data_IF_834760606119
#
_entry.id   IF_834760606119
#
_cell.length_a   1.000
_cell.length_b   1.000
_cell.length_c   1.000
_cell.angle_alpha   90.00
_cell.angle_beta   90.00
_cell.angle_gamma   90.00
#
_symmetry.space_group_name_H-M   'P 1'
#
loop_
_entity.id
_entity.type
_entity.pdbx_description
1 polymer ?
#
# COMPACT_ATOMS: atom_id res chain seq x y z
N UNK A 1 9.23 -16.01 -46.62
CA UNK A 1 10.59 -16.02 -45.36
C UNK A 1 10.21 -16.93 -43.98
N UNK A 2 10.52 -18.19 -44.16
CA UNK A 2 10.40 -19.02 -42.94
C UNK A 2 11.01 -19.19 -41.84
N UNK A 3 10.77 -17.70 -41.35
CA UNK A 3 11.24 -17.41 -40.18
C UNK A 3 10.64 -18.27 -38.91
N UNK A 4 10.97 -19.62 -38.49
CA UNK A 4 10.81 -20.31 -37.19
C UNK A 4 11.41 -19.37 -35.93
N UNK A 5 9.67 -19.22 -35.48
CA UNK A 5 10.06 -18.83 -33.96
C UNK A 5 10.65 -19.89 -33.10
N UNK A 6 11.78 -19.67 -32.92
CA UNK A 6 12.29 -20.97 -32.26
C UNK A 6 12.75 -20.07 -30.75
N UNK A 7 12.91 -20.67 -29.68
CA UNK A 7 14.39 -20.35 -28.19
C UNK A 7 15.48 -19.69 -28.88
N UNK A 8 16.19 -18.50 -28.95
CA UNK A 8 17.23 -18.37 -29.62
C UNK A 8 16.98 -17.37 -30.35
N UNK A 9 16.02 -17.68 -31.46
CA UNK A 9 15.63 -16.65 -32.22
C UNK A 9 14.23 -15.95 -32.59
N UNK A 10 14.23 -15.22 -31.99
CA UNK A 10 13.75 -13.87 -31.21
C UNK A 10 13.00 -13.21 -32.60
N UNK A 11 11.76 -12.89 -33.21
CA UNK A 11 11.58 -11.96 -34.37
C UNK A 11 12.20 -10.21 -33.50
N UNK A 12 12.63 -9.53 -34.60
CA UNK A 12 13.26 -8.01 -34.56
C UNK A 12 11.72 -7.67 -34.49
N UNK A 13 10.88 -6.29 -34.07
CA UNK A 13 10.03 -5.61 -34.31
C UNK A 13 10.35 -4.45 -34.67
N UNK A 14 9.99 -3.62 -35.44
CA UNK A 14 9.86 -2.19 -35.78
C UNK A 14 9.30 -1.34 -35.23
N UNK A 15 9.28 -0.12 -35.68
CA UNK A 15 8.77 1.45 -34.77
C UNK A 15 6.92 1.38 -35.67
N UNK A 16 6.48 0.88 -34.35
CA UNK A 16 4.89 1.31 -34.57
C UNK A 16 4.06 -0.27 -35.56
N UNK A 17 4.88 -1.25 -35.25
CA UNK A 17 4.87 -2.58 -36.18
C UNK A 17 3.54 -3.42 -34.42
N UNK A 18 2.99 -4.25 -34.83
CA UNK A 18 2.08 -5.13 -33.34
C UNK A 18 2.33 -6.30 -33.47
N UNK A 19 2.54 -6.80 -32.71
CA UNK A 19 2.19 -8.58 -32.50
C UNK A 19 0.79 -8.65 -32.03
N UNK A 20 0.05 -9.49 -33.04
CA UNK A 20 -1.33 -9.99 -32.32
C UNK A 20 -1.66 -11.49 -32.20
N UNK A 21 -2.18 -11.39 -30.98
CA UNK A 21 -2.38 -12.66 -30.32
C UNK A 21 -4.07 -12.92 -31.11
N UNK A 22 -4.45 -13.74 -31.89
CA UNK A 22 -6.17 -13.79 -32.16
C UNK A 22 -6.69 -15.21 -32.96
N UNK A 23 -6.52 -16.03 -32.16
CA UNK A 23 -6.40 -17.57 -32.61
C UNK A 23 -7.52 -18.27 -31.65
N UNK A 24 -8.29 -17.89 -30.76
CA UNK A 24 -9.37 -18.54 -29.65
C UNK A 24 -8.24 -19.12 -29.20
N UNK A 25 -7.27 -19.47 -29.09
CA UNK A 25 -6.41 -20.57 -28.06
C UNK A 25 -5.56 -20.05 -26.92
N UNK A 26 -5.34 -20.68 -26.08
CA UNK A 26 -3.53 -20.35 -25.49
C UNK A 26 -2.08 -20.60 -25.88
N UNK A 27 -1.77 -19.62 -26.02
CA UNK A 27 -0.05 -19.46 -25.82
C UNK A 27 0.86 -19.08 -25.06
N UNK A 28 1.68 -19.85 -25.03
CA UNK A 28 2.75 -19.87 -23.93
C UNK A 28 3.74 -18.59 -24.58
N UNK A 29 3.53 -17.39 -24.50
CA UNK A 29 3.80 -16.06 -25.38
C UNK A 29 5.79 -15.71 -25.05
N UNK A 30 6.59 -16.79 -24.09
CA UNK A 30 7.45 -16.78 -23.61
C UNK A 30 8.12 -17.42 -24.45
N UNK A 31 7.83 -18.45 -25.21
CA UNK A 31 8.40 -19.49 -26.18
C UNK A 31 8.53 -19.05 -27.66
N UNK A 32 9.37 -17.65 -27.81
CA UNK A 32 9.95 -17.28 -28.82
C UNK A 32 9.61 -15.55 -28.89
N UNK A 33 8.18 -15.24 -29.22
CA UNK A 33 7.99 -13.66 -29.53
C UNK A 33 8.34 -12.54 -28.56
N UNK A 34 8.44 -13.18 -27.34
CA UNK A 34 8.87 -12.17 -26.15
C UNK A 34 9.92 -13.10 -25.97
N UNK A 35 11.02 -12.36 -26.03
CA UNK A 35 12.52 -13.12 -25.38
C UNK A 35 12.48 -12.52 -23.87
N UNK A 36 13.00 -13.00 -22.96
CA UNK A 36 13.25 -12.77 -21.78
C UNK A 36 14.72 -11.59 -21.38
N UNK A 37 14.52 -10.84 -20.64
CA UNK A 37 15.92 -9.88 -20.41
C UNK A 37 16.15 -8.94 -21.69
N UNK A 38 15.18 -8.94 -22.65
CA UNK A 38 16.06 -8.39 -23.49
C UNK A 38 14.87 -7.17 -23.72
N UNK A 39 15.91 -5.88 -23.94
CA UNK A 39 15.21 -4.64 -23.99
C UNK A 39 15.58 -3.99 -25.33
N UNK A 40 14.46 -2.59 -25.23
CA UNK A 40 14.44 -1.89 -26.15
C UNK A 40 14.23 -2.45 -27.89
N UNK A 41 15.46 -2.46 -28.43
CA UNK A 41 15.51 -2.70 -29.95
C UNK A 41 15.44 -3.98 -30.29
N UNK A 42 16.25 -4.93 -29.24
CA UNK A 42 16.34 -6.07 -28.94
C UNK A 42 15.64 -7.16 -29.82
N UNK A 43 15.98 -8.22 -30.12
CA UNK A 43 14.80 -9.38 -30.68
C UNK A 43 14.37 -9.74 -29.24
N UNK A 44 12.68 -9.31 -29.57
CA UNK A 44 11.70 -10.74 -28.85
C UNK A 44 11.41 -9.61 -28.51
N UNK A 45 11.66 -8.56 -28.54
CA UNK A 45 11.20 -6.82 -27.88
C UNK A 45 9.37 -6.35 -28.61
N UNK A 46 8.74 -6.71 -28.41
CA UNK A 46 7.28 -6.22 -29.18
C UNK A 46 7.17 -4.73 -28.92
N UNK A 47 6.87 -4.08 -30.11
CA UNK A 47 6.28 -2.57 -30.15
C UNK A 47 4.78 -2.75 -29.54
N UNK A 48 4.02 -2.71 -30.60
CA UNK A 48 2.67 -2.61 -29.92
C UNK A 48 2.17 -4.15 -29.78
N UNK A 49 1.24 -4.61 -28.66
CA UNK A 49 0.46 -5.75 -28.67
C UNK A 49 -0.71 -5.83 -28.56
N UNK A 50 -1.48 -7.04 -29.00
CA UNK A 50 -3.03 -7.21 -29.53
C UNK A 50 -3.38 -8.16 -29.03
N UNK A 51 -3.95 -9.01 -27.74
CA UNK A 51 -4.78 -9.67 -27.51
C UNK A 51 -6.47 -9.80 -28.27
N UNK A 52 -6.15 -10.80 -28.59
CA UNK A 52 -8.07 -10.69 -29.19
C UNK A 52 -8.99 -11.75 -29.59
N UNK A 53 -10.02 -11.62 -29.88
CA UNK A 53 -10.37 -13.41 -30.25
C UNK A 53 -10.76 -14.52 -29.32
N UNK A 54 -10.95 -14.07 -28.07
CA UNK A 54 -11.48 -14.97 -27.32
C UNK A 54 -9.62 -15.68 -26.72
N UNK A 55 -8.61 -15.23 -27.28
CA UNK A 55 -7.08 -15.95 -27.25
C UNK A 55 -6.61 -15.23 -25.41
N UNK A 56 -6.18 -16.63 -25.35
CA UNK A 56 -5.42 -16.18 -23.96
C UNK A 56 -3.65 -16.02 -24.52
N UNK A 57 -3.02 -15.00 -23.68
CA UNK A 57 -1.44 -15.00 -23.83
C UNK A 57 -0.60 -14.99 -22.44
N UNK A 58 0.08 -15.93 -22.59
CA UNK A 58 0.56 -15.84 -21.20
C UNK A 58 2.07 -15.92 -21.10
N UNK A 59 2.76 -15.55 -20.30
CA UNK A 59 4.19 -15.49 -20.27
C UNK A 59 4.75 -16.55 -19.08
N UNK A 60 3.61 -17.55 -18.87
CA UNK A 60 4.22 -19.00 -18.45
C UNK A 60 4.80 -18.95 -17.23
N UNK A 61 6.24 -19.68 -16.65
CA UNK A 61 6.60 -19.55 -15.63
C UNK A 61 8.03 -19.16 -15.43
N UNK A 62 8.40 -18.41 -16.61
CA UNK A 62 10.07 -17.69 -16.46
C UNK A 62 10.08 -16.79 -15.68
N UNK A 63 10.83 -16.82 -15.11
CA UNK A 63 11.42 -15.66 -13.99
C UNK A 63 12.10 -14.39 -13.93
N UNK A 64 12.43 -14.44 -15.44
CA UNK A 64 12.51 -13.08 -16.30
C UNK A 64 11.79 -12.07 -16.91
N UNK A 65 11.75 -10.87 -16.62
CA UNK A 65 11.15 -9.57 -17.57
C UNK A 65 10.97 -9.90 -18.82
N UNK A 66 9.97 -9.23 -19.30
CA UNK A 66 9.67 -9.00 -20.58
C UNK A 66 9.57 -7.54 -20.79
N UNK A 67 9.84 -7.19 -22.08
CA UNK A 67 9.54 -5.76 -22.27
C UNK A 67 8.61 -5.44 -23.97
N UNK A 68 7.98 -4.54 -23.40
CA UNK A 68 7.51 -4.02 -25.04
C UNK A 68 7.35 -2.64 -25.12
N UNK A 69 7.47 -1.87 -26.28
CA UNK A 69 8.35 -0.69 -26.15
C UNK A 69 7.20 0.43 -26.66
N UNK A 70 5.93 -0.31 -27.07
CA UNK A 70 4.44 0.37 -26.97
C UNK A 70 3.33 0.09 -26.67
N UNK A 71 2.15 0.08 -26.66
CA UNK A 71 0.61 -0.17 -26.02
C UNK A 71 0.07 -1.60 -25.62
N UNK A 72 -0.60 -2.13 -24.89
CA UNK A 72 -0.92 -3.39 -24.65
C UNK A 72 -2.46 -3.14 -24.79
N UNK A 73 -3.43 -4.13 -25.81
CA UNK A 73 -4.44 -4.00 -25.88
C UNK A 73 -4.84 -5.20 -25.41
N UNK A 74 -6.39 -5.22 -24.69
CA UNK A 74 -6.62 -6.76 -24.51
C UNK A 74 -8.20 -6.28 -24.67
N UNK A 75 -8.62 -7.18 -25.79
CA UNK A 75 -10.01 -7.19 -26.37
C UNK A 75 -10.93 -7.73 -25.39
N UNK A 76 -12.15 -7.92 -25.49
CA UNK A 76 -13.51 -8.30 -24.92
C UNK A 76 -12.95 -10.09 -25.04
N UNK A 77 -13.26 -10.42 -23.98
CA UNK A 77 -13.05 -12.43 -24.03
C UNK A 77 -11.64 -12.84 -24.04
N UNK A 78 -10.65 -11.99 -24.35
CA UNK A 78 -9.34 -11.98 -24.42
C UNK A 78 -8.68 -12.04 -22.73
N UNK A 79 -7.15 -13.09 -22.55
CA UNK A 79 -6.34 -12.63 -21.46
C UNK A 79 -5.34 -12.58 -21.81
N UNK A 80 -4.82 -11.85 -21.22
CA UNK A 80 -3.05 -11.53 -21.03
C UNK A 80 -2.55 -11.64 -19.22
N UNK A 81 -1.58 -12.99 -19.18
CA UNK A 81 -1.29 -12.85 -18.22
C UNK A 81 0.31 -13.35 -17.76
N UNK A 82 0.77 -12.49 -16.87
CA UNK A 82 2.20 -12.44 -16.45
C UNK A 82 2.38 -13.84 -15.81
N UNK A 83 3.31 -14.04 -15.40
CA UNK A 83 4.44 -15.47 -15.16
C UNK A 83 4.17 -15.75 -13.72
N UNK A 84 3.96 -16.88 -13.65
CA UNK A 84 3.67 -17.50 -12.25
C UNK A 84 5.17 -17.41 -11.23
N UNK A 85 6.13 -17.15 -12.41
CA UNK A 85 7.68 -17.47 -11.25
C UNK A 85 8.08 -15.64 -11.05
N UNK A 86 8.37 -16.04 -10.33
CA UNK A 86 9.48 -14.76 -9.43
C UNK A 86 10.44 -13.78 -10.31
N UNK A 87 10.24 -12.43 -10.90
CA UNK A 87 10.92 -11.95 -11.99
C UNK A 87 10.23 -11.99 -13.15
N UNK A 88 9.47 -12.72 -13.41
CA UNK A 88 8.64 -12.54 -14.62
C UNK A 88 7.55 -11.63 -14.99
N UNK A 89 8.18 -10.27 -14.82
CA UNK A 89 7.40 -9.13 -14.95
C UNK A 89 7.32 -8.65 -16.21
N UNK A 90 6.63 -7.70 -16.02
CA UNK A 90 6.28 -6.57 -17.42
C UNK A 90 7.08 -5.35 -17.51
N UNK A 91 7.70 -5.14 -18.15
CA UNK A 91 8.06 -3.54 -18.43
C UNK A 91 7.66 -3.02 -19.96
N UNK A 92 6.50 -1.75 -19.73
CA UNK A 92 5.86 -1.20 -20.69
C UNK A 92 5.86 -0.04 -21.21
N UNK A 93 6.20 0.77 -22.19
CA UNK A 93 6.89 2.08 -22.62
C UNK A 93 5.87 2.51 -23.01
N UNK A 94 4.12 2.10 -23.38
CA UNK A 94 3.13 3.18 -24.10
C UNK A 94 1.70 2.37 -23.02
N UNK A 95 0.83 2.75 -23.55
CA UNK A 95 -0.36 2.94 -23.24
C UNK A 95 -0.86 1.26 -22.25
N UNK A 96 -2.20 1.09 -21.69
CA UNK A 96 -2.72 0.07 -21.27
C UNK A 96 -4.04 0.02 -21.73
N UNK A 97 -4.80 -0.69 -22.35
CA UNK A 97 -6.34 -1.00 -22.67
C UNK A 97 -6.75 -2.52 -22.42
N UNK A 98 -7.31 -2.29 -21.29
CA UNK A 98 -8.03 -2.94 -20.65
C UNK A 98 -9.56 -3.34 -20.97
N UNK A 99 -9.76 -4.38 -22.20
CA UNK A 99 -11.36 -4.32 -22.10
C UNK A 99 -11.17 -6.62 -22.17
N UNK A 100 -10.73 -6.34 -21.96
CA UNK A 100 -11.04 -8.38 -20.95
C UNK A 100 -10.05 -8.59 -19.87
N UNK A 101 -9.52 -9.81 -19.35
CA UNK A 101 -8.99 -10.19 -18.48
C UNK A 101 -7.46 -9.60 -18.32
N UNK A 102 -6.95 -8.84 -17.27
CA UNK A 102 -5.45 -8.78 -16.90
C UNK A 102 -4.84 -10.02 -15.56
N UNK A 103 -4.35 -10.82 -16.06
CA UNK A 103 -4.17 -11.89 -14.82
C UNK A 103 -2.18 -11.42 -14.23
N UNK A 104 -2.29 -10.44 -13.47
CA UNK A 104 -1.01 -10.35 -12.37
C UNK A 104 -0.15 -10.98 -11.95
N UNK A 105 -0.54 -12.14 -11.94
CA UNK A 105 0.49 -13.62 -11.22
C UNK A 105 1.08 -13.21 -9.58
N UNK A 106 1.11 -12.26 -9.15
CA UNK A 106 2.35 -11.78 -7.85
C UNK A 106 3.55 -10.89 -8.82
N UNK A 107 3.23 -10.52 -10.06
CA UNK A 107 4.31 -9.62 -10.56
C UNK A 107 4.43 -8.16 -10.87
N UNK A 108 5.35 -7.64 -10.86
CA UNK A 108 5.12 -5.98 -11.44
C UNK A 108 5.06 -5.69 -12.79
N UNK A 109 4.24 -4.66 -12.74
CA UNK A 109 4.16 -4.27 -14.04
C UNK A 109 4.79 -2.77 -14.02
N UNK A 110 5.89 -2.54 -15.03
CA UNK A 110 6.75 -1.22 -14.68
C UNK A 110 6.52 -0.64 -15.83
N UNK A 111 6.29 0.49 -15.60
CA UNK A 111 5.57 2.07 -16.32
C UNK A 111 7.19 2.60 -16.56
N UNK A 112 7.51 2.45 -17.71
CA UNK A 112 8.92 3.39 -18.29
C UNK A 112 9.27 3.66 -19.49
N UNK A 113 7.99 4.53 -19.79
CA UNK A 113 7.97 4.94 -20.52
C UNK A 113 8.56 6.10 -20.85
N UNK A 114 8.79 7.31 -22.42
CA UNK A 114 9.17 8.45 -22.01
C UNK A 114 8.05 9.33 -22.58
N UNK A 115 6.94 9.65 -22.62
CA UNK A 115 6.03 10.13 -22.33
C UNK A 115 4.80 9.91 -21.57
N UNK A 116 3.88 10.50 -21.11
CA UNK A 116 2.64 10.12 -20.48
C UNK A 116 2.04 9.10 -20.82
N UNK A 117 1.75 7.74 -19.90
CA UNK A 117 1.51 6.88 -20.31
C UNK A 117 -0.13 6.58 -19.50
N UNK A 118 -1.01 6.28 -19.89
CA UNK A 118 -2.11 5.76 -20.03
C UNK A 118 -2.97 4.57 -19.45
N UNK A 119 -3.69 4.36 -18.47
CA UNK A 119 -4.29 3.05 -17.65
C UNK A 119 -5.85 2.94 -18.35
N UNK A 120 -6.53 2.25 -19.42
CA UNK A 120 -8.02 2.30 -19.81
C UNK A 120 -8.03 0.96 -19.74
N UNK A 121 -9.63 1.05 -18.60
CA UNK A 121 -10.60 -0.04 -18.47
C UNK A 121 -10.19 -0.60 -17.09
N UNK A 122 -10.81 -1.47 -16.68
CA UNK A 122 -11.14 -2.35 -15.28
C UNK A 122 -9.34 -3.17 -15.04
N UNK A 123 -8.89 -3.18 -14.24
CA UNK A 123 -7.35 -3.46 -14.45
C UNK A 123 -6.66 -3.89 -12.96
N UNK A 124 -6.64 -4.86 -12.40
CA UNK A 124 -5.95 -5.06 -10.91
C UNK A 124 -4.68 -5.49 -11.05
N UNK A 125 -3.44 -4.77 -10.92
CA UNK A 125 -1.78 -4.89 -10.32
C UNK A 125 -2.17 -5.82 -9.06
N UNK A 126 -0.96 -6.41 -8.88
CA UNK A 126 -0.62 -7.11 -7.33
C UNK A 126 0.66 -5.94 -7.24
N UNK A 127 1.73 -5.36 -8.25
CA UNK A 127 2.71 -4.70 -8.37
C UNK A 127 2.79 -4.00 -9.36
N UNK A 128 2.66 -2.65 -8.88
CA UNK A 128 2.96 -1.55 -9.87
C UNK A 128 4.08 -0.62 -10.06
N UNK A 129 5.15 -0.56 -10.72
CA UNK A 129 6.23 0.54 -10.38
C UNK A 129 6.43 1.77 -11.41
N UNK A 130 6.51 2.77 -11.41
CA UNK A 130 6.39 4.38 -12.24
C UNK A 130 7.51 4.63 -12.37
N UNK A 131 8.53 4.36 -13.11
CA UNK A 131 10.08 4.41 -13.81
C UNK A 131 9.75 5.70 -15.06
N UNK A 132 8.82 6.45 -14.94
CA UNK A 132 8.23 7.61 -15.69
C UNK A 132 8.57 8.58 -15.27
N UNK A 133 9.34 9.77 -15.55
CA UNK A 133 9.11 11.40 -15.43
C UNK A 133 7.72 12.12 -16.42
N UNK A 134 7.70 11.69 -17.09
CA UNK A 134 6.89 12.13 -17.93
C UNK A 134 4.97 11.68 -17.52
N UNK A 135 5.47 11.03 -16.53
CA UNK A 135 4.30 10.45 -15.63
C UNK A 135 3.10 9.29 -15.72
N UNK A 136 2.30 9.03 -15.12
CA UNK A 136 1.29 7.68 -15.62
C UNK A 136 -0.17 8.60 -15.13
N UNK A 137 -1.07 7.94 -16.13
CA UNK A 137 -2.40 8.84 -15.69
C UNK A 137 -3.34 7.33 -15.74
N UNK A 138 -4.41 7.85 -15.03
CA UNK A 138 -5.11 5.92 -14.42
C UNK A 138 -6.69 6.65 -15.70
N UNK A 139 -6.97 6.85 -16.62
CA UNK A 139 -8.29 7.11 -17.75
C UNK A 139 -9.12 6.27 -17.66
N UNK A 140 -9.45 5.54 -16.93
CA UNK A 140 -10.43 4.09 -16.91
C UNK A 140 -12.27 4.57 -16.16
N UNK A 141 -13.47 4.31 -16.40
CA UNK A 141 -14.46 4.64 -15.64
C UNK A 141 -14.23 3.72 -14.55
N UNK A 142 -13.97 2.70 -14.16
CA UNK A 142 -14.09 2.31 -12.93
C UNK A 142 -12.58 2.35 -12.56
N UNK A 143 -12.41 1.63 -11.43
CA UNK A 143 -11.14 2.03 -10.34
C UNK A 143 -9.88 0.80 -10.80
N UNK A 144 -8.90 1.12 -11.10
CA UNK A 144 -7.48 0.52 -11.03
C UNK A 144 -7.56 0.11 -9.66
N UNK A 145 -7.18 -1.19 -9.45
CA UNK A 145 -6.79 -1.56 -8.43
C UNK A 145 -5.05 -2.15 -8.23
N UNK A 146 -4.81 -2.33 -7.17
CA UNK A 146 -3.38 -2.55 -6.58
C UNK A 146 -3.76 -3.41 -5.26
N UNK A 147 -3.07 -4.69 -5.37
CA UNK A 147 -3.46 -5.37 -4.13
C UNK A 147 -2.05 -5.98 -3.46
N UNK A 148 -1.08 -5.43 -3.85
CA UNK A 148 0.68 -5.25 -2.76
C UNK A 148 1.48 -4.32 -3.03
N UNK A 149 1.69 -3.43 -3.92
CA UNK A 149 2.38 -2.37 -3.70
C UNK A 149 2.72 -1.55 -5.29
N UNK A 150 2.62 -0.19 -4.69
CA UNK A 150 2.83 1.21 -5.53
C UNK A 150 4.19 1.70 -5.42
N UNK A 151 5.22 1.38 -6.58
CA UNK A 151 6.76 2.40 -5.93
C UNK A 151 6.44 3.27 -7.19
N UNK A 152 6.71 4.74 -6.80
CA UNK A 152 6.65 6.01 -7.73
C UNK A 152 8.38 6.56 -7.87
N UNK A 153 9.32 5.99 -8.45
CA UNK A 153 10.37 6.37 -8.35
C UNK A 153 10.56 7.97 -9.15
N UNK A 154 9.76 8.04 -9.96
CA UNK A 154 10.09 9.39 -10.74
C UNK A 154 8.76 9.52 -11.47
N UNK A 155 8.38 10.95 -11.73
CA UNK A 155 7.11 11.63 -12.42
C UNK A 155 5.81 11.24 -11.58
N UNK A 156 4.59 11.71 -11.93
CA UNK A 156 3.07 11.72 -10.84
C UNK A 156 2.42 10.68 -11.35
N UNK A 157 1.75 9.91 -10.50
CA UNK A 157 0.64 9.18 -10.90
C UNK A 157 -0.99 9.88 -10.39
N UNK A 158 -0.99 10.41 -11.74
CA UNK A 158 -2.62 10.84 -11.91
C UNK A 158 -3.55 9.85 -11.56
N UNK A 159 -3.70 9.96 -10.71
CA UNK A 159 -5.34 8.60 -10.22
C UNK A 159 -6.34 9.02 -10.94
N UNK A 160 -6.79 9.97 -11.21
CA UNK A 160 -8.26 10.74 -11.58
C UNK A 160 -9.21 10.18 -10.46
N UNK A 161 -8.58 9.96 -9.55
CA UNK A 161 -9.83 9.60 -8.07
C UNK A 161 -9.88 7.93 -7.99
N UNK A 162 -9.54 7.36 -9.31
CA UNK A 162 -9.91 6.07 -9.59
C UNK A 162 -8.96 5.21 -8.93
N UNK A 163 -8.01 5.13 -8.10
CA UNK A 163 -7.51 4.09 -7.69
C UNK A 163 -7.86 3.59 -6.23
N UNK A 164 -7.59 2.35 -6.29
CA UNK A 164 -7.93 1.28 -4.84
C UNK A 164 -6.65 0.66 -4.55
N UNK A 165 -6.52 1.22 -3.26
CA UNK A 165 -5.58 -0.11 -2.49
C UNK A 165 -6.11 -1.15 -1.84
N UNK A 166 -6.02 -2.49 -2.12
CA UNK A 166 -6.48 -3.18 -1.25
C UNK A 166 -6.12 -3.44 0.35
N UNK A 167 -6.46 -4.03 0.66
CA UNK A 167 -5.95 -4.24 2.97
C UNK A 167 -4.41 -5.15 2.63
N UNK A 168 -3.37 -4.13 2.39
CA UNK A 168 -1.79 -4.86 2.82
C UNK A 168 -1.46 -4.05 1.81
N UNK A 169 -1.84 -3.70 1.15
CA UNK A 169 -0.93 -2.71 0.11
C UNK A 169 -0.66 -1.78 0.39
N UNK A 170 1.04 -0.86 -0.39
CA UNK A 170 1.22 -0.18 0.47
C UNK A 170 1.61 0.88 -0.90
N UNK A 171 1.66 2.30 -0.83
CA UNK A 171 2.00 3.04 -1.73
C UNK A 171 3.13 3.98 -1.20
N UNK A 172 4.41 3.79 -1.64
CA UNK A 172 5.59 4.02 -1.73
C UNK A 172 5.72 5.36 -2.61
N UNK A 173 5.46 6.29 -2.23
CA UNK A 173 5.88 7.79 -2.82
C UNK A 173 6.44 8.97 -2.15
N UNK A 174 6.82 10.19 -2.37
CA UNK A 174 6.95 11.37 -2.16
C UNK A 174 8.80 11.35 -1.84
N UNK A 175 9.69 12.40 -1.58
CA UNK A 175 10.75 12.61 -1.64
C UNK A 175 11.37 12.37 -0.44
N UNK A 176 12.41 11.15 -0.12
CA UNK A 176 12.25 10.76 0.73
C UNK A 176 12.74 9.34 1.10
N UNK A 177 11.03 8.83 0.53
CA UNK A 177 10.68 7.64 0.42
C UNK A 177 11.47 6.42 0.19
N UNK A 178 11.86 5.24 0.76
CA UNK A 178 12.86 4.13 0.34
C UNK A 178 11.77 3.52 -1.33
N UNK A 179 12.59 3.44 -2.61
CA UNK A 179 11.69 3.05 -3.60
C UNK A 179 10.89 3.96 -3.88
N UNK A 180 10.82 5.11 -3.18
CA UNK A 180 9.75 6.47 -3.75
C UNK A 180 10.62 7.60 -4.34
N UNK A 181 10.12 8.56 -4.31
CA UNK A 181 10.59 9.86 -4.77
C UNK A 181 9.52 10.70 -6.13
N UNK A 182 8.75 10.12 -6.38
CA UNK A 182 7.54 10.62 -7.27
C UNK A 182 6.53 10.72 -6.30
N UNK A 183 5.69 12.11 -7.61
CA UNK A 183 3.94 12.30 -6.88
C UNK A 183 2.90 11.47 -7.18
N UNK A 184 1.76 12.05 -6.33
CA UNK A 184 0.77 11.65 -6.40
C UNK A 184 -0.67 12.59 -6.57
N UNK A 185 -1.04 12.53 -7.91
CA UNK A 185 -2.38 13.71 -7.91
C UNK A 185 -3.41 12.79 -7.98
N UNK A 186 -4.52 12.92 -7.30
CA UNK A 186 -6.22 12.96 -6.91
C UNK A 186 -6.10 12.17 -5.75
N UNK A 187 -7.43 11.87 -5.09
CA UNK A 187 -7.38 10.88 -4.68
C UNK A 187 -7.02 9.03 -4.44
N UNK A 188 -7.10 8.79 -3.31
CA UNK A 188 -6.80 6.91 -3.75
C UNK A 188 -7.48 6.67 -2.35
N UNK A 189 -8.32 5.42 -2.83
CA UNK A 189 -9.26 4.66 -1.78
C UNK A 189 -8.12 3.49 -1.09
N UNK A 190 -8.47 3.74 0.14
CA UNK A 190 -7.23 2.73 0.83
C UNK A 190 -7.78 1.92 1.63
N UNK A 191 -8.31 0.56 1.74
CA UNK A 191 -8.85 -0.32 2.13
C UNK A 191 -8.11 -1.02 3.36
N UNK A 192 -8.80 -0.59 4.70
CA UNK A 192 -7.75 -1.33 5.68
C UNK A 192 -8.81 -2.28 6.46
N UNK A 193 -8.57 -3.68 6.76
CA UNK A 193 -9.49 -5.14 7.24
C UNK A 193 -9.59 -4.48 9.21
N UNK A 194 -10.51 -4.04 9.73
CA UNK A 194 -10.41 -4.75 11.14
C UNK A 194 -11.72 -5.72 11.54
N UNK A 195 -11.64 -5.52 13.09
CA UNK A 195 -12.72 -6.40 13.29
C UNK A 195 -14.17 -5.97 13.39
N UNK A 196 -15.08 -6.44 12.54
CA UNK A 196 -16.38 -6.18 12.61
C UNK A 196 -17.62 -6.09 13.85
N UNK A 197 -17.03 -6.96 15.20
CA UNK A 197 -17.41 -7.28 16.46
C UNK A 197 -17.55 -5.83 17.47
N UNK A 198 -18.74 -5.65 17.54
CA UNK A 198 -19.27 -4.11 18.21
C UNK A 198 -18.54 -3.89 19.54
N UNK A 199 -18.40 -5.19 19.91
CA UNK A 199 -17.45 -5.06 21.62
C UNK A 199 -15.57 -5.20 21.52
N UNK A 200 -15.54 -5.19 20.09
CA UNK A 200 -14.45 -4.98 20.30
C UNK A 200 -13.60 -3.93 19.03
N UNK A 201 -12.40 -3.25 19.80
CA UNK A 201 -11.89 -1.98 19.40
C UNK A 201 -11.22 -2.08 18.20
N UNK A 202 -10.85 -1.05 17.60
CA UNK A 202 -9.88 -1.18 16.49
C UNK A 202 -8.94 0.04 16.54
N UNK A 203 -8.06 0.21 16.10
CA UNK A 203 -7.35 1.75 16.93
C UNK A 203 -6.78 2.08 15.36
N UNK A 204 -7.36 3.21 14.83
CA UNK A 204 -7.47 3.93 13.43
C UNK A 204 -6.93 5.03 13.66
N UNK A 205 -5.81 5.01 12.37
CA UNK A 205 -5.58 6.52 12.32
C UNK A 205 -5.61 6.52 10.45
N UNK A 206 -5.17 8.19 10.25
CA UNK A 206 -5.73 8.12 8.49
C UNK A 206 -4.35 8.32 7.73
N UNK A 207 -4.33 7.31 6.63
CA UNK A 207 -3.14 7.52 5.97
C UNK A 207 -3.37 8.63 4.57
N UNK A 208 -4.45 9.46 5.07
CA UNK A 208 -5.12 10.25 3.69
C UNK A 208 -5.41 11.61 4.34
N UNK A 209 -5.29 12.87 3.77
CA UNK A 209 -6.50 14.24 4.57
C UNK A 209 -7.59 14.15 4.55
N UNK A 210 -8.30 14.73 5.26
CA UNK A 210 -9.29 15.12 5.62
C UNK A 210 -10.29 13.75 5.37
N UNK A 211 -10.12 12.57 6.00
CA UNK A 211 -11.01 11.53 5.89
C UNK A 211 -12.07 11.83 7.12
N UNK A 212 -12.92 11.81 7.07
CA UNK A 212 -14.44 11.92 7.76
C UNK A 212 -14.40 11.11 9.31
N UNK A 213 -14.25 11.21 10.52
CA UNK A 213 -13.84 10.23 11.51
C UNK A 213 -15.27 8.91 11.44
N UNK A 214 -16.55 9.58 10.89
CA UNK A 214 -17.71 8.48 10.89
C UNK A 214 -17.53 7.37 9.61
N UNK A 215 -16.55 7.51 8.96
CA UNK A 215 -16.20 6.35 8.63
C UNK A 215 -15.24 4.59 9.10
N UNK A 216 -14.82 5.31 10.20
CA UNK A 216 -14.93 4.36 11.61
C UNK A 216 -15.83 3.84 12.32
N UNK A 217 -17.14 4.36 12.03
CA UNK A 217 -18.39 3.94 12.46
C UNK A 217 -18.89 4.62 13.69
N UNK A 218 -19.85 4.21 14.32
CA UNK A 218 -20.69 5.16 15.50
C UNK A 218 -20.13 5.91 16.22
N UNK A 219 -19.57 4.84 17.28
CA UNK A 219 -18.29 4.84 18.12
C UNK A 219 -17.26 4.80 18.38
N UNK A 220 -16.07 6.11 18.37
CA UNK A 220 -14.81 6.45 17.78
C UNK A 220 -14.87 7.28 18.84
N UNK A 221 -13.55 7.60 19.43
CA UNK A 221 -12.88 8.20 20.68
C UNK A 221 -11.56 8.34 20.21
N UNK A 222 -11.07 9.60 20.89
CA UNK A 222 -9.48 9.85 20.94
C UNK A 222 -9.42 9.50 22.32
N UNK A 223 -7.60 9.60 22.72
CA UNK A 223 -7.04 9.64 24.30
C UNK A 223 -6.31 11.19 24.20
N UNK A 224 -6.62 11.56 25.33
CA UNK A 224 -6.15 13.11 25.69
C UNK A 224 -6.29 12.87 27.23
N UNK A 225 -4.70 12.45 27.76
CA UNK A 225 -4.42 12.69 29.08
C UNK A 225 -4.27 13.69 29.99
N UNK A 226 -4.54 14.98 29.00
CA UNK A 226 -4.66 16.26 29.67
C UNK A 226 -6.11 16.51 30.37
N UNK A 227 -6.52 16.00 30.12
CA UNK A 227 -8.13 15.77 31.03
C UNK A 227 -8.02 15.64 32.72
N UNK A 228 -6.74 14.56 32.78
CA UNK A 228 -6.16 14.58 34.17
C UNK A 228 -7.40 14.15 34.91
N UNK A 229 -7.98 13.05 35.10
CA UNK A 229 -9.13 12.75 35.71
C UNK A 229 -8.39 11.27 36.52
N UNK A 230 -9.48 11.23 37.88
CA UNK A 230 -8.61 10.43 38.60
C UNK A 230 -8.44 8.60 38.21
N UNK A 231 -9.51 8.61 37.00
CA UNK A 231 -10.06 7.51 36.16
C UNK A 231 -9.51 7.60 34.83
N UNK A 232 -8.65 6.53 34.50
CA UNK A 232 -8.02 7.01 32.65
C UNK A 232 -8.86 6.37 31.60
N UNK A 233 -10.10 5.76 32.34
CA UNK A 233 -11.49 5.90 31.40
C UNK A 233 -11.88 6.69 30.46
N UNK A 234 -12.16 8.32 31.72
CA UNK A 234 -12.28 9.01 31.36
C UNK A 234 -11.26 10.20 30.25
N UNK A 235 -10.84 10.15 29.94
CA UNK A 235 -9.23 10.43 29.07
C UNK A 235 -9.73 10.25 27.47
N UNK A 236 -10.67 9.39 27.37
CA UNK A 236 -11.10 9.00 25.95
C UNK A 236 -12.62 9.90 26.15
N UNK A 237 -12.05 10.34 24.96
CA UNK A 237 -13.36 11.88 24.00
C UNK A 237 -13.99 11.43 22.50
N UNK A 238 -15.28 11.62 23.04
CA UNK A 238 -15.70 11.24 21.72
C UNK A 238 -15.34 12.11 20.15
N UNK A 239 -15.17 11.61 19.11
CA UNK A 239 -14.47 12.01 18.37
C UNK A 239 -15.64 12.14 16.90
N UNK A 240 -15.49 13.35 16.62
CA UNK A 240 -16.19 13.87 14.92
C UNK A 240 -15.49 14.98 14.26
N UNK A 241 -16.01 14.93 13.16
CA UNK A 241 -15.68 15.82 12.03
C UNK A 241 -14.71 14.63 11.63
N UNK A 242 -13.39 15.60 11.22
CA UNK A 242 -11.95 14.86 10.23
C UNK A 242 -10.99 14.76 11.18
N UNK A 243 -10.07 13.42 10.52
CA UNK A 243 -9.39 12.85 11.13
C UNK A 243 -7.94 13.51 11.11
N UNK A 244 -7.59 13.49 12.10
CA UNK A 244 -6.01 14.57 12.38
C UNK A 244 -5.24 13.21 12.37
N UNK A 245 -4.42 14.23 11.06
CA UNK A 245 -3.06 13.43 10.57
C UNK A 245 -2.22 13.02 11.70
N UNK A 246 -1.58 11.80 12.13
CA UNK A 246 -0.97 11.47 13.41
C UNK A 246 -1.64 10.86 14.21
N UNK A 247 -2.77 11.60 14.51
CA UNK A 247 -3.58 11.28 15.79
C UNK A 247 -4.30 10.12 15.82
N UNK A 248 -4.36 9.13 16.55
CA UNK A 248 -5.10 7.79 16.91
C UNK A 248 -6.47 7.80 17.53
N UNK A 249 -6.94 6.63 16.95
CA UNK A 249 -8.49 6.76 17.07
C UNK A 249 -9.21 5.30 17.56
N UNK A 250 -10.08 5.02 18.61
CA UNK A 250 -10.33 3.75 18.76
C UNK A 250 -11.74 3.85 18.60
N UNK A 251 -12.22 2.98 17.82
CA UNK A 251 -13.59 2.76 17.44
C UNK A 251 -13.60 1.08 17.37
N UNK A 252 -15.39 1.17 17.51
CA UNK A 252 -15.95 -0.89 18.19
C UNK A 252 -16.44 -0.75 16.67
N UNK A 253 -16.18 -2.49 16.03
CA UNK A 253 -16.70 -2.66 15.37
C UNK A 253 -17.03 -2.36 13.86
N UNK A 254 -15.63 -1.76 13.40
CA UNK A 254 -15.81 -0.57 12.16
C UNK A 254 -15.38 -1.49 10.87
N UNK A 255 -14.92 -2.68 11.17
CA UNK A 255 -15.14 -3.87 9.85
C UNK A 255 -13.96 -3.73 9.21
N UNK A 256 -14.00 -3.96 7.56
CA UNK A 256 -13.24 -3.16 6.97
C UNK A 256 -13.61 -1.73 6.42
N UNK A 257 -12.72 -0.84 7.08
CA UNK A 257 -12.59 0.61 6.40
C UNK A 257 -12.01 1.17 5.62
N UNK A 258 -13.06 2.25 4.54
CA UNK A 258 -12.38 2.79 3.36
C UNK A 258 -11.70 3.93 3.51
N UNK A 259 -10.40 4.70 3.41
CA UNK A 259 -10.08 5.89 3.07
C UNK A 259 -9.95 6.49 2.05
N UNK A 260 -10.96 7.54 1.79
CA UNK A 260 -10.69 8.39 0.51
C UNK A 260 -10.31 9.63 0.48
N UNK A 261 -9.17 10.03 -0.06
CA UNK A 261 -8.66 11.40 -0.50
C UNK A 261 -7.30 11.66 -0.47
N UNK A 262 -6.60 12.77 -0.37
CA UNK A 262 -5.23 12.81 -1.42
C UNK A 262 -4.55 12.17 0.08
N UNK A 263 -3.70 11.19 -0.35
CA UNK A 263 -2.70 10.85 0.29
C UNK A 263 -1.83 11.74 1.26
N UNK A 264 -1.56 11.18 2.69
CA UNK A 264 -0.15 12.05 3.56
C UNK A 264 0.84 11.80 2.81
N UNK A 265 1.77 12.98 3.00
CA UNK A 265 3.50 12.59 2.33
C UNK A 265 3.90 13.84 2.88
N UNK A 266 5.13 13.71 3.22
CA UNK A 266 6.06 14.39 4.01
C UNK A 266 6.67 14.02 5.60
N UNK A 267 6.93 14.99 6.17
CA UNK A 267 7.01 14.78 7.27
C UNK A 267 6.28 15.40 8.47
N UNK A 268 5.71 14.75 9.27
CA UNK A 268 4.59 15.00 10.56
C UNK A 268 5.16 15.32 12.07
N UNK A 269 4.74 16.09 12.61
CA UNK A 269 5.19 16.33 14.02
C UNK A 269 3.97 16.07 14.70
N UNK A 270 3.75 15.14 15.45
CA UNK A 270 2.54 15.01 16.39
C UNK A 270 2.97 15.15 18.04
N UNK A 271 2.26 16.53 18.69
CA UNK A 271 2.10 16.69 20.23
C UNK A 271 2.23 15.65 20.50
N UNK A 272 2.67 15.36 21.52
CA UNK A 272 2.49 14.32 22.70
C UNK A 272 2.70 15.15 24.10
N UNK A 273 2.01 14.45 25.37
CA UNK A 273 1.85 14.89 26.46
C UNK A 273 1.78 14.57 27.58
N UNK A 274 2.49 14.94 28.46
CA UNK A 274 2.67 13.99 29.93
C UNK A 274 2.38 15.18 31.35
N UNK A 275 1.54 15.28 31.61
CA UNK A 275 1.08 16.07 32.86
C UNK A 275 1.41 16.10 34.24
N UNK A 276 2.00 15.21 34.31
CA UNK A 276 3.15 14.17 35.35
C UNK A 276 2.59 14.17 36.37
N UNK A 277 1.20 13.90 36.73
CA UNK A 277 0.12 13.72 38.06
C UNK A 277 0.13 12.73 38.99
N UNK A 278 0.51 11.30 37.83
CA UNK A 278 0.31 10.41 38.07
C UNK A 278 1.64 9.22 37.63
N UNK A 279 1.14 7.88 38.35
CA UNK A 279 2.57 6.90 37.81
C UNK A 279 1.48 6.22 36.39
N UNK A 280 0.31 6.91 36.11
CA UNK A 280 -0.44 6.69 35.00
C UNK A 280 -0.44 7.55 33.75
N UNK A 281 -0.15 8.71 33.74
CA UNK A 281 0.20 9.70 32.99
C UNK A 281 1.15 9.55 31.51
N UNK A 282 0.76 10.45 30.81
CA UNK A 282 1.61 10.51 30.03
C UNK A 282 1.58 9.28 28.47
N UNK A 283 0.43 9.22 28.76
CA UNK A 283 -0.03 7.82 26.86
C UNK A 283 -0.67 8.87 26.35
N UNK A 284 0.04 8.89 25.28
CA UNK A 284 -0.20 9.15 24.02
C UNK A 284 -1.08 7.98 22.91
N UNK A 285 -2.30 8.23 22.24
CA UNK A 285 -2.21 7.33 20.97
C UNK A 285 -2.36 7.98 20.01
N UNK A 286 -1.13 7.68 18.87
CA UNK A 286 -0.66 8.11 17.84
C UNK A 286 -0.94 7.11 16.51
N UNK A 287 -0.82 7.56 15.14
CA UNK A 287 -1.20 6.49 14.44
C UNK A 287 0.07 7.17 13.15
N UNK A 288 0.44 5.59 12.63
CA UNK A 288 1.04 5.89 10.95
C UNK A 288 0.46 6.93 10.08
N UNK A 289 0.56 7.58 10.14
CA UNK A 289 0.21 8.72 8.61
C UNK A 289 0.30 8.48 7.33
N UNK A 290 0.96 7.56 7.02
CA UNK A 290 1.43 7.68 5.50
C UNK A 290 0.66 6.53 4.74
N UNK A 291 0.57 6.55 3.42
CA UNK A 291 -0.13 5.03 3.04
C UNK A 291 0.85 3.84 2.44
N UNK A 292 1.52 3.65 3.43
CA UNK A 292 2.95 2.68 3.89
C UNK A 292 2.85 2.43 5.26
N UNK A 293 3.41 1.16 5.39
CA UNK A 293 4.07 0.90 7.01
C UNK A 293 5.17 1.81 7.38
N UNK A 294 4.96 2.07 8.60
CA UNK A 294 6.55 2.95 9.21
C UNK A 294 7.82 1.49 9.86
N UNK A 295 8.37 1.71 9.54
CA UNK A 295 10.17 1.00 10.49
C UNK A 295 10.07 1.85 11.59
N UNK A 296 9.75 0.60 12.69
CA UNK A 296 9.25 1.35 14.14
C UNK A 296 10.66 1.36 14.57
N UNK A 297 12.08 0.49 14.17
CA UNK A 297 13.34 0.99 14.95
C UNK A 297 13.83 2.25 14.36
N UNK A 298 13.48 2.72 13.39
CA UNK A 298 13.32 3.85 12.64
C UNK A 298 12.82 5.30 13.20
N UNK A 299 11.84 5.18 13.52
CA UNK A 299 10.94 5.79 14.21
C UNK A 299 11.16 6.03 16.07
N UNK A 300 11.57 4.88 16.27
CA UNK A 300 12.12 4.80 17.55
C UNK A 300 13.38 5.71 17.73
N UNK A 301 14.30 5.28 16.58
CA UNK A 301 15.51 5.93 16.94
C UNK A 301 15.47 7.31 16.30
N UNK A 302 14.39 7.87 15.84
CA UNK A 302 14.19 9.26 15.44
C UNK A 302 13.66 10.08 16.54
N UNK A 303 12.75 9.50 17.37
CA UNK A 303 12.74 10.01 18.44
C UNK A 303 13.01 9.39 19.98
N UNK A 304 14.03 9.20 19.90
CA UNK A 304 15.08 8.90 21.24
C UNK A 304 15.06 10.08 22.40
N UNK A 305 15.28 9.17 23.69
CA UNK A 305 15.16 10.81 24.83
C UNK A 305 13.36 10.90 24.61
N UNK A 306 12.30 10.65 23.87
CA UNK A 306 11.22 11.54 23.69
C UNK A 306 9.92 10.59 24.58
N UNK A 307 10.38 8.72 24.17
CA UNK A 307 9.76 7.62 24.40
C UNK A 307 9.98 7.41 25.55
N UNK A 308 9.31 6.87 26.96
CA UNK A 308 9.50 5.86 27.88
C UNK A 308 10.08 4.59 27.49
N UNK A 309 11.46 4.04 27.48
CA UNK A 309 11.83 3.07 27.00
C UNK A 309 11.67 2.66 25.86
N UNK A 310 11.73 4.06 25.10
CA UNK A 310 11.61 3.34 23.36
C UNK A 310 10.35 2.47 22.96
N UNK A 311 9.67 2.05 23.83
CA UNK A 311 8.27 1.22 24.22
C UNK A 311 7.12 1.56 22.71
N UNK A 312 6.44 0.81 21.94
CA UNK A 312 5.64 1.32 21.60
C UNK A 312 4.51 -0.36 22.02
N UNK A 313 3.27 0.17 21.74
CA UNK A 313 2.12 -0.78 22.00
C UNK A 313 0.76 -0.76 21.46
N UNK A 314 0.65 -1.85 20.67
CA UNK A 314 -0.20 -2.09 19.65
C UNK A 314 -1.57 -3.13 20.64
N UNK A 315 -2.71 -2.59 20.41
CA UNK A 315 -3.78 -3.52 20.86
C UNK A 315 -4.03 -4.83 19.77
N UNK A 316 -4.07 -6.19 20.65
CA UNK A 316 -3.51 -6.99 20.44
C UNK A 316 -4.45 -8.08 21.43
N UNK A 317 -6.11 -7.51 21.44
CA UNK A 317 -7.07 -8.27 22.76
C UNK A 317 -7.67 -9.44 22.20
N UNK A 318 -7.56 -10.53 23.07
CA UNK A 318 -8.04 -11.93 22.26
C UNK A 318 -9.38 -12.15 22.06
N UNK A 319 -10.38 -10.97 22.58
CA UNK A 319 -11.59 -10.76 22.39
C UNK A 319 -12.17 -11.19 23.33
N UNK A 320 -11.86 -10.69 24.21
CA UNK A 320 -11.86 -10.81 26.11
C UNK A 320 -13.57 -9.87 26.52
N UNK A 321 -13.66 -9.02 25.45
CA UNK A 321 -14.65 -8.27 25.50
C UNK A 321 -14.56 -7.63 26.42
N UNK A 322 -15.67 -6.41 26.92
CA UNK A 322 -15.50 -5.15 27.54
C UNK A 322 -15.15 -5.17 29.15
N UNK A 323 -15.32 -6.26 29.79
CA UNK A 323 -15.40 -6.20 31.22
C UNK A 323 -13.63 -6.92 31.46
N UNK A 324 -12.31 -7.16 30.59
CA UNK A 324 -11.57 -7.98 30.79
C UNK A 324 -10.47 -7.71 30.09
N UNK A 325 -10.86 -5.75 29.42
CA UNK A 325 -9.60 -5.40 29.14
C UNK A 325 -8.24 -5.46 30.03
N UNK A 326 -7.14 -5.58 29.55
CA UNK A 326 -5.74 -5.82 30.77
C UNK A 326 -4.56 -5.13 29.88
N UNK A 327 -3.28 -4.43 30.62
CA UNK A 327 -2.25 -4.15 29.99
C UNK A 327 -1.56 -4.94 29.33
N UNK A 328 -1.94 -6.55 29.42
CA UNK A 328 -1.60 -7.83 29.29
C UNK A 328 -2.31 -7.87 27.69
N UNK A 329 -3.30 -6.92 27.29
CA UNK A 329 -3.70 -7.50 25.75
C UNK A 329 -2.97 -6.28 25.06
N UNK A 330 -1.91 -5.89 25.49
CA UNK A 330 -0.76 -4.74 24.58
C UNK A 330 0.35 -5.80 23.50
N UNK A 331 0.09 -6.09 22.59
CA UNK A 331 1.15 -6.22 22.26
C UNK A 331 2.53 -5.28 22.05
N UNK A 332 3.66 -5.65 22.48
CA UNK A 332 4.76 -4.42 22.99
C UNK A 332 5.87 -4.49 21.92
N UNK A 333 6.58 -3.45 21.67
CA UNK A 333 7.69 -3.07 20.40
C UNK A 333 9.07 -2.85 21.28
N UNK A 334 9.93 -3.17 21.16
CA UNK A 334 11.00 -1.58 21.06
C UNK A 334 12.26 -1.95 20.10
N UNK A 335 13.06 -1.58 20.20
CA UNK A 335 14.64 -2.19 19.36
C UNK A 335 15.25 -3.18 19.86
N UNK A 336 14.93 -3.89 20.92
CA UNK A 336 15.48 -5.20 20.93
C UNK A 336 14.39 -6.14 20.53
N UNK A 337 12.61 -5.25 19.85
CA UNK A 337 12.45 -6.54 19.52
C UNK A 337 11.06 -6.28 19.86
N UNK A 338 9.97 -7.50 19.24
CA UNK A 338 8.48 -7.52 19.52
C UNK A 338 8.13 -8.80 20.86
N UNK A 339 7.10 -8.60 22.10
CA UNK A 339 6.59 -9.31 22.87
C UNK A 339 4.82 -8.95 22.24
N UNK A 340 4.51 -10.46 22.32
CA UNK A 340 3.20 -11.00 21.91
C UNK A 340 1.97 -10.30 23.11
N UNK A 341 1.22 -9.53 22.84
CA UNK A 341 0.00 -9.67 23.24
C UNK A 341 -1.05 -10.25 23.72
N UNK A 342 -2.24 -10.38 24.55
CA UNK A 342 -3.18 -11.33 25.03
C UNK A 342 -3.44 -12.05 24.01
N UNK A 343 -3.98 -11.95 22.40
CA UNK A 343 -4.13 -12.44 21.36
C UNK A 343 -2.97 -13.24 20.83
N UNK A 344 -1.77 -13.12 21.45
CA UNK A 344 -0.47 -13.93 20.40
C UNK A 344 -0.32 -13.50 19.33
N UNK A 345 -0.60 -12.07 18.88
CA UNK A 345 0.26 -11.89 17.86
C UNK A 345 1.85 -10.69 17.90
N UNK A 346 2.75 -11.17 17.65
CA UNK A 346 4.24 -10.53 17.98
C UNK A 346 3.83 -9.24 17.07
N UNK A 347 4.42 -8.15 16.94
CA UNK A 347 5.01 -7.29 16.74
C UNK A 347 5.94 -7.79 15.46
N UNK A 348 6.08 -7.14 13.83
CA UNK A 348 7.16 -7.45 13.39
C UNK A 348 7.75 -6.28 12.94
N UNK A 349 8.20 -5.35 13.92
CA UNK A 349 9.07 -4.33 13.85
C UNK A 349 8.19 -3.06 12.52
N UNK A 350 6.84 -3.57 11.97
CA UNK A 350 6.21 -2.33 10.41
C UNK A 350 5.32 -1.85 11.42
N UNK A 351 4.93 -0.74 11.50
CA UNK A 351 3.38 -0.37 11.82
C UNK A 351 2.57 -0.20 10.56
N UNK A 352 2.06 -0.59 10.04
CA UNK A 352 0.75 -0.79 9.13
C UNK A 352 0.24 0.80 8.94
N UNK A 353 -0.05 1.03 7.84
CA UNK A 353 -0.64 2.35 7.11
C UNK A 353 -1.60 2.53 7.83
N UNK A 354 -1.84 3.16 8.77
CA UNK A 354 -3.58 4.14 9.43
C UNK A 354 -3.60 2.85 10.64
N UNK A 355 -2.29 2.36 11.21
CA UNK A 355 -2.55 1.93 12.59
C UNK A 355 -2.32 2.75 13.52
N UNK A 356 -3.37 2.58 14.55
CA UNK A 356 -2.51 3.38 15.55
C UNK A 356 -1.86 2.22 16.62
N UNK A 357 -1.42 3.34 17.69
CA UNK A 357 -0.48 2.48 18.89
C UNK A 357 -0.51 3.36 19.72
N UNK A 358 -0.59 2.95 21.09
CA UNK A 358 0.14 4.14 22.00
C UNK A 358 1.76 4.05 22.55
N UNK A 359 1.96 4.80 23.02
CA UNK A 359 3.47 5.39 23.12
C UNK A 359 3.29 6.21 24.70
N UNK A 360 4.48 5.71 25.46
CA UNK A 360 4.35 6.83 26.92
C UNK A 360 5.80 8.44 26.50
N UNK A 361 5.26 9.05 26.54
CA UNK A 361 6.07 10.54 26.83
C UNK A 361 7.56 10.18 27.88
N UNK A 362 8.10 10.86 27.37
CA UNK A 362 9.02 10.66 28.54
C UNK A 362 9.35 12.63 29.24
N UNK A 363 8.50 13.14 28.58
CA UNK A 363 8.74 14.43 28.71
C UNK A 363 7.70 15.38 28.94
N UNK A 364 7.16 16.24 29.92
CA UNK A 364 5.88 16.75 29.49
C UNK A 364 5.04 17.19 28.54
N UNK A 365 5.82 17.90 27.31
CA UNK A 365 5.09 17.78 26.45
C UNK A 365 6.10 18.05 25.26
N UNK A 366 5.82 17.50 24.44
CA UNK A 366 7.02 17.60 23.16
C UNK A 366 6.27 17.01 22.06
N UNK A 367 6.95 17.05 20.48
CA UNK A 367 6.21 16.10 19.38
C UNK A 367 7.44 15.42 19.19
N UNK A 368 6.53 13.95 18.68
CA UNK A 368 7.12 12.79 17.77
C UNK A 368 7.09 13.13 16.31
N UNK A 369 8.20 12.71 15.85
CA UNK A 369 8.06 13.14 14.46
C UNK A 369 8.36 11.53 13.51
N UNK A 370 7.36 12.01 12.10
CA UNK A 370 7.54 10.97 11.67
C UNK A 370 8.07 11.98 10.57
N UNK A 371 8.96 10.85 9.49
CA UNK A 371 9.43 11.05 8.22
C UNK A 371 9.15 10.39 6.75
N UNK A 372 9.28 10.76 5.84
CA UNK A 372 9.68 9.56 4.35
C UNK A 372 10.09 8.54 4.50
N UNK A 373 11.18 8.45 4.93
CA UNK A 373 12.82 8.11 4.89
C UNK A 373 12.30 6.83 5.99
N UNK A 374 11.67 6.77 6.91
CA UNK A 374 10.80 5.49 7.73
C UNK A 374 9.64 4.80 7.01
N UNK A 375 9.80 5.15 6.04
CA UNK A 375 8.35 3.92 5.17
C UNK A 375 8.97 3.14 4.43
N UNK A 376 7.95 1.97 5.12
CA UNK A 376 8.45 0.29 4.60
C UNK A 376 7.01 0.16 3.67
N UNK A 377 7.12 -1.17 2.61
CA UNK A 377 6.04 -1.61 2.11
C UNK A 377 5.69 -2.74 2.46
N UNK A 378 6.65 -3.25 3.65
CA UNK A 378 5.82 -4.33 4.72
C UNK A 378 4.82 -4.17 5.04
N UNK A 379 3.41 -4.21 5.09
CA UNK A 379 2.63 -3.50 5.49
C UNK A 379 1.22 -4.08 5.88
N UNK A 380 1.63 -5.53 5.30
CA UNK A 380 0.42 -6.55 5.89
C UNK A 380 -0.02 -7.03 7.19
N UNK A 381 1.09 -6.58 8.35
CA UNK A 381 0.94 -6.45 10.04
C UNK A 381 -0.11 -5.68 9.85
N UNK A 382 -1.53 -6.32 10.20
CA UNK A 382 -2.56 -4.89 11.31
C UNK A 382 -2.59 -5.19 12.52
N UNK A 383 -2.68 -4.96 13.43
CA UNK A 383 -3.20 -5.13 14.79
C UNK A 383 -4.74 -4.96 14.89
N UNK A 384 -4.86 -5.80 15.05
CA UNK A 384 -6.85 -6.00 15.21
C UNK A 384 -7.54 -6.86 16.49
N UNK A 385 -8.41 -6.86 17.26
CA UNK A 385 -8.75 -8.04 18.00
C UNK A 385 -9.63 -9.15 17.24
N UNK A 386 -9.60 -10.38 17.57
CA UNK A 386 -9.68 -11.32 16.70
C UNK A 386 -11.23 -11.58 17.04
#
# INVERSE_FOLDING_TARGET
>A
LNGFISAGNAPKYADGSKLRYSTSVTFTASNGEWYENTYGYDPGVPYDVEIANNTTASFGTVGFPREMRGSLTITPGSTFELSTAAGGDLFIKGNIYNNGTFNAKGREVKFNGTTNQEIHGTITFDYMRIENSAGVTINSAADVTVTKRISITSGTLNTNNNLTLEDGAALMHGAGTPDGGGNVSGNVKIKRAGSSNSIVFNLWGSPVQNAPVSILGSNVFYYDETLNNADYRDDWVPASGTLVVGKGYAASGAGTVTFNGVVNDGNFNIPITSTGSGAEDGWNLIANPYPSAVDADQFISANSGKLVGGALYFWDDPGSGQNNFTTADYATYNILGGVAGGGGNTPNGFIGSGQSFFIKSANPSTTVSFNNTMRSDNNSQFFRQG
#
